data_IF_548183485544
#
_entry.id   IF_548183485544
#
_cell.length_a   1.000
_cell.length_b   1.000
_cell.length_c   1.000
_cell.angle_alpha   90.00
_cell.angle_beta   90.00
_cell.angle_gamma   90.00
#
_symmetry.space_group_name_H-M   'P 1'
#
loop_
_entity.id
_entity.type
_entity.pdbx_description
1 polymer ?
#
# COMPACT_ATOMS: atom_id res chain seq x y z
N UNK A 1 0.20 -3.04 23.94
CA UNK A 1 -0.07 -1.79 23.45
C UNK A 1 0.50 -2.27 21.98
N UNK A 2 -0.91 -1.52 21.16
CA UNK A 2 -0.75 -2.06 19.43
C UNK A 2 0.09 -0.81 19.18
N UNK A 3 1.12 -1.09 18.24
CA UNK A 3 1.83 -0.58 17.77
C UNK A 3 1.58 0.46 17.26
N UNK A 4 1.91 1.91 17.51
CA UNK A 4 1.29 3.49 16.83
C UNK A 4 1.39 3.41 15.41
N UNK A 5 2.48 3.03 14.86
CA UNK A 5 2.69 2.69 13.69
C UNK A 5 1.83 2.10 12.78
N UNK A 6 1.56 0.74 13.61
CA UNK A 6 0.56 -0.18 12.54
C UNK A 6 -1.21 0.32 13.03
N UNK A 7 -1.39 1.61 13.65
CA UNK A 7 -2.92 2.42 13.19
C UNK A 7 -2.79 3.81 12.27
N UNK A 8 -1.66 3.86 11.69
CA UNK A 8 -1.91 4.37 10.86
C UNK A 8 -1.76 3.82 9.25
N UNK A 9 -0.77 3.10 9.73
CA UNK A 9 -0.66 2.09 8.55
C UNK A 9 -1.97 1.63 7.89
N UNK A 10 -2.66 1.16 8.91
CA UNK A 10 -3.76 0.38 8.93
C UNK A 10 -5.18 1.44 8.25
N UNK A 11 -5.18 2.28 8.87
CA UNK A 11 -6.13 3.66 8.50
C UNK A 11 -5.78 4.03 6.74
N UNK A 12 -4.62 4.29 6.22
CA UNK A 12 -3.90 4.52 5.59
C UNK A 12 -4.20 4.08 4.09
N UNK A 13 -3.98 2.25 4.76
CA UNK A 13 -4.40 0.93 3.71
C UNK A 13 -5.79 1.45 3.32
N UNK A 14 -6.85 1.22 4.71
CA UNK A 14 -8.26 1.46 4.24
C UNK A 14 -8.63 2.94 3.31
N UNK A 15 -7.78 3.59 3.01
CA UNK A 15 -7.62 5.09 2.76
C UNK A 15 -7.94 4.94 1.32
N UNK A 16 -6.81 4.14 0.96
CA UNK A 16 -6.43 3.63 -0.30
C UNK A 16 -7.00 3.17 -1.58
N UNK A 17 -7.09 3.18 -2.83
CA UNK A 17 -7.70 2.72 -3.78
C UNK A 17 -7.50 0.94 -3.33
N UNK A 18 -8.73 0.13 -3.56
CA UNK A 18 -9.02 -1.22 -3.54
C UNK A 18 -7.22 -1.98 -3.93
N UNK A 19 -7.68 -1.42 -5.32
CA UNK A 19 -6.07 -2.10 -6.43
C UNK A 19 -4.84 -1.64 -5.67
N UNK A 20 -4.57 -0.49 -5.13
CA UNK A 20 -3.26 -0.21 -4.62
C UNK A 20 -3.33 -1.10 -3.27
N UNK A 21 -4.03 -0.97 -2.04
CA UNK A 21 -4.16 -1.79 -0.78
C UNK A 21 -3.81 -3.08 -1.22
N UNK A 22 -4.19 -3.84 -1.83
CA UNK A 22 -3.89 -5.11 -2.56
C UNK A 22 -2.37 -5.78 -2.73
N UNK A 23 -2.01 -4.30 -3.83
CA UNK A 23 -0.56 -4.55 -4.55
C UNK A 23 0.17 -4.47 -3.23
N UNK A 24 0.06 -3.78 -2.30
CA UNK A 24 0.77 -2.88 -1.35
C UNK A 24 0.48 -4.10 -0.39
N UNK A 25 -0.29 -4.51 0.22
CA UNK A 25 -0.03 -6.03 1.21
C UNK A 25 0.60 -7.16 0.56
N UNK A 26 0.62 -7.86 -1.00
CA UNK A 26 0.95 -8.63 -1.37
C UNK A 26 2.74 -8.52 -1.62
N UNK A 27 2.84 -7.44 -1.53
CA UNK A 27 4.20 -6.55 -1.89
C UNK A 27 5.12 -6.66 -0.32
N UNK A 28 4.47 -6.43 0.39
CA UNK A 28 5.37 -6.04 1.75
C UNK A 28 4.85 -6.67 3.15
N UNK A 29 3.52 -7.25 2.93
CA UNK A 29 3.39 -8.54 4.07
C UNK A 29 3.22 -9.51 3.75
N UNK A 30 2.84 -10.29 2.37
CA UNK A 30 3.08 -11.56 1.86
C UNK A 30 4.52 -11.51 1.28
N UNK A 31 5.30 -10.77 1.04
CA UNK A 31 6.62 -10.52 0.82
C UNK A 31 7.24 -11.05 -0.89
N UNK A 32 5.94 -10.61 -1.67
CA UNK A 32 5.74 -11.31 -3.19
C UNK A 32 6.74 -10.41 -4.03
N UNK A 33 7.45 -10.82 -4.74
CA UNK A 33 8.10 -10.04 -5.90
C UNK A 33 7.43 -9.37 -6.76
N UNK A 34 7.81 -8.53 -7.26
CA UNK A 34 6.06 -8.31 -8.68
C UNK A 34 6.32 -9.18 -10.06
N UNK A 35 7.07 -10.19 -10.11
CA UNK A 35 6.49 -11.45 -10.68
C UNK A 35 5.48 -12.03 -10.33
N UNK A 36 6.11 -12.56 -9.29
CA UNK A 36 4.75 -13.65 -8.40
C UNK A 36 3.62 -12.58 -8.53
N UNK A 37 3.19 -11.43 -7.91
CA UNK A 37 2.34 -10.21 -7.66
C UNK A 37 1.44 -10.73 -9.53
N UNK A 38 2.73 -10.18 -10.48
CA UNK A 38 2.05 -10.07 -11.61
C UNK A 38 1.42 -11.55 -12.13
N UNK A 39 1.95 -12.69 -11.59
CA UNK A 39 1.55 -14.57 -11.76
C UNK A 39 -0.13 -14.40 -10.88
N UNK A 40 0.24 -14.14 -9.91
CA UNK A 40 -0.98 -13.81 -9.02
C UNK A 40 -2.37 -13.38 -9.38
N UNK A 41 -2.47 -12.01 -10.19
CA UNK A 41 -3.10 -11.47 -10.23
C UNK A 41 -3.28 -11.17 -11.91
N UNK A 42 -3.19 -11.97 -12.45
CA UNK A 42 -3.00 -12.05 -14.06
C UNK A 42 -2.97 -11.06 -14.48
N UNK A 43 -1.19 -10.22 -13.91
CA UNK A 43 -1.48 -8.56 -14.75
C UNK A 43 0.35 -8.87 -15.38
N UNK A 44 0.27 -7.96 -16.14
CA UNK A 44 1.60 -7.94 -16.78
C UNK A 44 2.75 -7.03 -15.78
N UNK A 45 3.73 -7.55 -16.00
CA UNK A 45 4.95 -7.05 -14.60
C UNK A 45 4.81 -5.42 -15.06
N UNK A 46 5.28 -4.94 -15.96
CA UNK A 46 5.08 -3.34 -15.93
C UNK A 46 3.86 -2.70 -15.39
N UNK A 47 2.68 -3.06 -15.33
CA UNK A 47 1.47 -2.57 -15.12
C UNK A 47 1.38 -2.86 -13.56
N UNK A 48 2.43 -4.12 -12.74
CA UNK A 48 2.42 -4.39 -11.32
C UNK A 48 3.39 -2.89 -10.95
N UNK A 49 4.79 -2.79 -11.76
CA UNK A 49 5.52 -1.90 -11.48
C UNK A 49 4.93 -0.32 -11.12
N UNK A 50 4.39 -0.03 -12.46
CA UNK A 50 3.46 1.14 -12.46
C UNK A 50 2.62 1.72 -11.54
N UNK A 51 1.81 0.50 -10.86
CA UNK A 51 0.65 0.74 -10.04
C UNK A 51 1.19 0.28 -8.75
N UNK A 52 2.13 -0.25 -8.27
CA UNK A 52 2.83 -0.42 -7.21
C UNK A 52 3.61 1.02 -6.57
N UNK A 53 4.18 1.71 -8.15
CA UNK A 53 4.73 2.84 -7.72
C UNK A 53 3.88 4.17 -7.38
N UNK A 54 3.04 4.41 -8.21
CA UNK A 54 1.44 4.82 -7.69
C UNK A 54 0.39 5.00 -6.51
N UNK A 55 0.66 3.36 -6.30
CA UNK A 55 0.26 3.21 -4.95
C UNK A 55 0.92 3.47 -3.78
N UNK A 56 2.61 3.65 -3.26
CA UNK A 56 3.13 4.10 -2.53
C UNK A 56 3.37 5.57 -2.60
N UNK A 57 3.17 6.35 -3.97
CA UNK A 57 3.44 7.82 -3.64
C UNK A 57 1.55 7.84 -3.04
N UNK A 58 0.20 7.45 -3.30
CA UNK A 58 -0.63 7.73 -2.77
C UNK A 58 -0.43 7.21 -1.05
N UNK A 59 0.08 6.08 -0.29
CA UNK A 59 0.29 5.39 0.66
C UNK A 59 1.07 7.02 1.51
N UNK A 60 2.10 7.35 0.75
CA UNK A 60 2.84 8.38 1.30
C UNK A 60 2.69 9.39 1.64
N UNK A 61 1.25 10.36 0.20
CA UNK A 61 0.47 11.19 0.90
C UNK A 61 -0.20 11.05 1.87
N UNK A 62 -1.26 9.99 1.88
CA UNK A 62 -2.25 10.01 2.79
C UNK A 62 -1.73 9.62 4.57
N UNK A 63 -0.48 8.89 4.48
CA UNK A 63 -0.23 8.90 5.56
C UNK A 63 0.96 10.07 6.46
N UNK A 64 0.93 10.96 5.57
CA UNK A 64 1.83 12.36 6.22
C UNK A 64 -0.02 13.30 6.41
N UNK A 65 -0.80 12.99 5.70
CA UNK A 65 -2.04 13.90 5.82
C UNK A 65 -2.59 13.52 7.12
N UNK A 66 -2.99 12.23 7.29
CA UNK A 66 -3.17 11.41 8.56
C UNK A 66 -2.82 11.54 9.71
N UNK A 67 -1.25 11.56 9.64
CA UNK A 67 -0.70 11.76 11.10
C UNK A 67 -0.46 13.28 11.68
N UNK A 68 -0.43 14.09 10.40
CA UNK A 68 -1.09 15.36 10.59
C UNK A 68 -2.12 16.04 11.33
N UNK A 69 -3.04 14.98 10.90
CA UNK A 69 -4.56 15.79 11.35
C UNK A 69 -4.69 15.33 12.40
N UNK A 70 -4.00 14.01 13.33
CA UNK A 70 -3.97 13.38 14.52
C UNK A 70 -3.18 14.23 15.60
N UNK A 71 -2.17 14.61 15.42
CA UNK A 71 -0.99 15.86 16.25
C UNK A 71 -1.70 17.07 16.22
N UNK A 72 -3.00 17.26 16.25
CA UNK A 72 -3.74 18.88 16.19
C UNK A 72 -4.87 18.32 18.12
#
# INVERSE_FOLDING_TARGET
MENLEDVYVSRVLHLLKPNYTELLLLRYDETLSHEEIGFLLDMKLNTVNTTLYRARKAFKKIYLEVKENDDI
#
